data_IF_174604552621
#
_entry.id   IF_174604552621
#
_cell.length_a   1.000
_cell.length_b   1.000
_cell.length_c   1.000
_cell.angle_alpha   90.00
_cell.angle_beta   90.00
_cell.angle_gamma   90.00
#
_symmetry.space_group_name_H-M   'P 1'
#
loop_
_entity.id
_entity.type
_entity.pdbx_description
1 polymer ?
#
# COMPACT_ATOMS: atom_id res chain seq x y z
N UNK A 1 -31.07 -4.87 -31.15
CA UNK A 1 -30.42 -3.36 -31.64
C UNK A 1 -29.24 -3.23 -30.60
N UNK A 2 -28.23 -3.28 -30.99
CA UNK A 2 -26.85 -2.63 -30.36
C UNK A 2 -26.41 -1.10 -30.53
N UNK A 3 -26.91 -0.35 -29.21
CA UNK A 3 -26.78 1.09 -29.06
C UNK A 3 -25.08 1.44 -29.27
N UNK A 4 -25.16 2.44 -30.15
CA UNK A 4 -23.82 2.59 -29.65
C UNK A 4 -23.28 3.44 -28.78
N UNK A 5 -22.99 2.44 -28.03
CA UNK A 5 -22.62 2.95 -26.43
C UNK A 5 -21.16 3.47 -26.16
N UNK A 6 -20.30 2.98 -27.57
CA UNK A 6 -18.67 2.96 -27.31
C UNK A 6 -18.20 4.20 -27.78
N UNK A 7 -18.93 5.47 -28.36
CA UNK A 7 -18.45 6.66 -28.86
C UNK A 7 -18.53 7.98 -27.51
N UNK A 8 -19.47 7.46 -26.56
CA UNK A 8 -19.42 8.47 -25.49
C UNK A 8 -18.52 7.95 -24.16
N UNK A 9 -17.85 6.79 -24.28
CA UNK A 9 -16.99 5.97 -23.88
C UNK A 9 -15.85 6.24 -23.69
N UNK A 10 -15.40 7.24 -24.88
CA UNK A 10 -14.12 7.49 -25.35
C UNK A 10 -13.74 8.89 -24.99
N UNK A 11 -14.90 9.73 -25.09
CA UNK A 11 -15.26 11.25 -24.35
C UNK A 11 -15.39 11.24 -22.82
N UNK A 12 -15.46 10.33 -21.96
CA UNK A 12 -15.87 10.41 -20.83
C UNK A 12 -14.67 9.79 -20.31
N UNK A 13 -13.96 9.14 -20.73
CA UNK A 13 -12.32 8.47 -20.21
C UNK A 13 -11.62 9.38 -20.78
N UNK A 14 -11.41 10.58 -21.59
CA UNK A 14 -10.24 11.73 -21.60
C UNK A 14 -10.67 12.92 -20.38
N UNK A 15 -12.01 12.93 -19.90
CA UNK A 15 -12.43 13.78 -19.08
C UNK A 15 -11.60 13.44 -17.67
N UNK A 16 -11.17 12.57 -17.08
CA UNK A 16 -11.70 12.09 -15.58
C UNK A 16 -10.36 12.31 -15.00
N UNK A 17 -9.22 13.36 -15.74
CA UNK A 17 -8.24 13.57 -14.72
C UNK A 17 -8.77 14.64 -13.65
N UNK A 18 -9.04 14.47 -12.60
CA UNK A 18 -9.47 15.54 -11.60
C UNK A 18 -7.96 15.18 -10.30
N UNK A 19 -7.12 15.62 -9.58
CA UNK A 19 -6.08 15.23 -8.91
C UNK A 19 -6.39 15.50 -7.42
N UNK A 20 -6.53 14.50 -6.46
CA UNK A 20 -6.45 14.54 -5.45
C UNK A 20 -5.21 14.54 -4.68
N UNK A 21 -4.45 16.14 -4.80
CA UNK A 21 -3.22 16.31 -4.15
C UNK A 21 -2.78 16.44 -3.31
N UNK A 22 -3.96 16.45 -1.70
CA UNK A 22 -3.36 16.34 -0.38
C UNK A 22 -4.64 15.88 0.62
N UNK A 23 -4.32 15.22 1.37
CA UNK A 23 -5.45 14.83 2.57
C UNK A 23 -6.37 16.22 3.24
N UNK A 24 -5.61 17.07 2.71
CA UNK A 24 -6.13 18.72 3.88
C UNK A 24 -7.14 19.38 3.32
N UNK A 25 -7.34 18.94 1.81
CA UNK A 25 -8.51 19.87 1.64
C UNK A 25 -9.07 18.94 0.76
N UNK A 26 -10.32 18.25 0.93
CA UNK A 26 -10.98 17.95 -0.26
C UNK A 26 -11.59 18.59 -0.37
N UNK A 27 -11.43 19.86 -1.07
CA UNK A 27 -11.81 21.06 -1.67
C UNK A 27 -12.62 20.57 -3.10
N UNK A 28 -14.23 20.26 -2.66
CA UNK A 28 -14.81 20.09 -4.07
C UNK A 28 -15.04 21.19 -4.93
N UNK A 29 -14.09 22.21 -4.92
CA UNK A 29 -14.27 23.33 -5.48
C UNK A 29 -14.28 23.81 -6.93
N UNK A 30 -12.64 22.67 -7.29
CA UNK A 30 -12.62 22.37 -8.80
C UNK A 30 -12.49 21.47 -9.66
N UNK A 31 -12.09 20.49 -8.88
CA UNK A 31 -11.44 18.82 -9.35
C UNK A 31 -12.98 18.09 -9.03
N UNK A 32 -13.47 18.45 -7.67
CA UNK A 32 -14.70 17.58 -7.44
C UNK A 32 -15.59 17.62 -8.75
N UNK A 33 -15.75 18.74 -9.28
CA UNK A 33 -17.01 19.41 -10.37
C UNK A 33 -17.12 18.57 -11.78
N UNK A 34 -16.08 17.40 -11.67
CA UNK A 34 -16.49 16.10 -12.95
C UNK A 34 -17.74 14.50 -12.46
N UNK A 35 -17.08 14.35 -11.39
CA UNK A 35 -17.91 12.92 -11.00
C UNK A 35 -19.96 13.69 -10.92
N UNK A 36 -19.34 14.82 -10.43
CA UNK A 36 -21.12 15.68 -10.32
C UNK A 36 -22.05 15.69 -11.60
N UNK A 37 -21.33 16.06 -12.85
CA UNK A 37 -22.45 16.72 -13.31
C UNK A 37 -22.46 14.89 -14.41
N UNK A 38 -21.61 14.03 -14.59
CA UNK A 38 -21.39 12.65 -14.95
C UNK A 38 -22.71 12.16 -14.38
N UNK A 39 -23.07 12.05 -12.76
CA UNK A 39 -23.63 11.49 -11.92
C UNK A 39 -25.08 12.12 -12.51
N UNK A 40 -24.99 13.93 -12.62
CA UNK A 40 -26.19 14.28 -13.27
C UNK A 40 -26.47 13.84 -14.85
N UNK A 41 -25.67 13.91 -15.19
CA UNK A 41 -25.59 12.98 -16.48
C UNK A 41 -26.60 11.70 -17.25
N UNK A 42 -25.84 11.32 -16.11
CA UNK A 42 -26.68 9.96 -15.68
C UNK A 42 -27.97 9.80 -15.44
N UNK A 43 -28.35 10.35 -14.50
CA UNK A 43 -29.22 10.52 -13.41
C UNK A 43 -30.32 11.30 -14.74
N UNK A 44 -30.04 12.58 -15.68
CA UNK A 44 -30.86 13.16 -16.41
C UNK A 44 -31.66 12.56 -17.88
N UNK A 45 -30.28 11.15 -18.26
CA UNK A 45 -30.37 9.99 -19.44
C UNK A 45 -31.67 9.11 -18.96
N UNK A 46 -31.28 8.51 -17.57
CA UNK A 46 -32.67 8.00 -16.62
C UNK A 46 -34.07 8.18 -16.55
N UNK A 47 -33.68 9.52 -16.28
CA UNK A 47 -35.07 10.18 -16.57
C UNK A 47 -35.51 10.23 -18.23
N UNK A 48 -35.06 10.85 -18.80
CA UNK A 48 -35.50 10.74 -20.31
C UNK A 48 -36.31 9.46 -20.79
N UNK A 49 -35.46 8.33 -20.55
CA UNK A 49 -36.33 7.14 -20.77
C UNK A 49 -37.02 6.58 -20.27
N UNK A 50 -37.53 6.80 -18.80
CA UNK A 50 -38.48 6.72 -18.07
C UNK A 50 -39.47 7.66 -18.56
N UNK A 51 -39.30 8.67 -19.03
CA UNK A 51 -40.57 9.42 -19.86
C UNK A 51 -40.84 8.68 -21.09
N UNK A 52 -39.74 8.44 -22.00
CA UNK A 52 -39.72 8.14 -23.02
C UNK A 52 -40.83 6.39 -22.85
N UNK A 53 -40.53 5.99 -21.64
CA UNK A 53 -41.24 4.53 -21.38
C UNK A 53 -42.43 4.71 -21.51
N UNK A 54 -42.96 6.13 -20.38
CA UNK A 54 -44.62 6.34 -20.09
C UNK A 54 -45.18 6.76 -21.91
N UNK A 55 -44.36 7.14 -22.48
CA UNK A 55 -45.25 7.25 -24.08
C UNK A 55 -45.58 6.26 -24.89
N UNK A 56 -44.80 5.47 -24.73
CA UNK A 56 -44.41 3.94 -25.33
C UNK A 56 -45.03 2.91 -24.94
N UNK A 57 -45.47 3.15 -23.76
CA UNK A 57 -46.42 1.94 -22.92
C UNK A 57 -45.44 0.64 -23.02
N UNK A 58 -44.50 0.94 -22.90
CA UNK A 58 -43.22 -0.36 -22.43
C UNK A 58 -43.03 -1.00 -20.96
N UNK A 59 -43.85 -1.69 -20.57
CA UNK A 59 -43.79 -1.96 -19.10
C UNK A 59 -42.25 -2.26 -18.52
N UNK A 60 -41.42 -3.41 -20.18
CA UNK A 60 -40.34 -3.57 -19.22
C UNK A 60 -39.02 -2.65 -19.54
N UNK A 61 -39.50 -1.44 -19.64
CA UNK A 61 -38.32 -0.19 -19.77
C UNK A 61 -38.34 1.04 -18.49
N UNK A 62 -40.34 0.62 -18.15
CA UNK A 62 -40.33 1.01 -16.48
C UNK A 62 -39.97 0.60 -15.43
N UNK A 63 -39.83 -1.13 -15.88
CA UNK A 63 -38.87 -1.88 -14.59
C UNK A 63 -37.57 -1.90 -14.63
N UNK A 64 -37.02 -1.16 -16.25
CA UNK A 64 -35.21 -0.96 -16.05
C UNK A 64 -34.49 0.13 -15.66
N UNK A 65 -35.65 1.28 -15.92
CA UNK A 65 -35.42 2.69 -15.87
C UNK A 65 -35.49 2.53 -13.53
N UNK A 66 -36.71 1.67 -12.88
CA UNK A 66 -36.43 1.42 -11.77
C UNK A 66 -35.63 1.09 -10.76
N UNK A 67 -35.12 -0.46 -11.89
CA UNK A 67 -33.56 -0.83 -11.24
C UNK A 67 -32.42 0.48 -11.63
N UNK A 68 -32.41 0.92 -12.81
CA UNK A 68 -31.18 2.18 -12.80
C UNK A 68 -31.13 3.17 -11.94
N UNK A 69 -32.31 3.71 -11.57
CA UNK A 69 -32.37 4.92 -10.95
C UNK A 69 -32.12 3.97 -9.64
N UNK A 70 -32.22 3.49 -9.35
CA UNK A 70 -31.97 2.62 -7.62
C UNK A 70 -30.15 2.66 -7.62
N UNK A 71 -29.86 2.05 -8.34
CA UNK A 71 -28.12 1.74 -8.62
C UNK A 71 -27.55 2.84 -8.91
N UNK A 72 -28.13 4.21 -9.46
CA UNK A 72 -27.45 5.40 -9.19
C UNK A 72 -27.16 6.25 -7.77
N UNK A 73 -28.51 6.30 -7.53
CA UNK A 73 -28.94 6.52 -6.06
C UNK A 73 -27.83 5.80 -4.99
N UNK A 74 -28.09 4.70 -4.88
CA UNK A 74 -26.93 3.52 -4.41
C UNK A 74 -25.11 3.92 -4.55
N UNK A 75 -24.74 4.23 -5.57
CA UNK A 75 -23.93 4.35 -6.14
C UNK A 75 -23.67 5.95 -5.68
N UNK A 76 -24.06 6.98 -5.75
CA UNK A 76 -24.16 8.07 -5.06
C UNK A 76 -23.77 8.05 -3.63
N UNK A 77 -24.50 7.30 -2.89
CA UNK A 77 -24.53 7.12 -1.17
C UNK A 77 -23.05 6.53 -0.97
N UNK A 78 -22.53 5.18 -1.49
CA UNK A 78 -21.52 4.48 -1.80
C UNK A 78 -20.07 6.08 -2.04
N UNK A 79 -19.81 6.44 -2.94
CA UNK A 79 -19.04 7.69 -3.28
C UNK A 79 -18.87 8.15 -2.35
N UNK A 80 -20.12 9.11 -1.55
CA UNK A 80 -20.38 9.70 -0.34
C UNK A 80 -19.31 9.25 0.62
N UNK A 81 -19.78 7.79 1.09
CA UNK A 81 -19.59 6.88 2.58
C UNK A 81 -17.55 6.29 2.00
N UNK A 82 -17.30 6.55 0.65
CA UNK A 82 -16.05 6.09 0.18
C UNK A 82 -14.77 7.15 0.88
N UNK A 83 -15.58 8.68 0.20
CA UNK A 83 -15.39 9.89 0.77
C UNK A 83 -14.87 10.48 2.12
N UNK A 84 -15.80 9.93 2.73
CA UNK A 84 -16.02 10.44 4.04
C UNK A 84 -15.07 9.22 5.00
N UNK A 85 -15.01 7.67 4.61
CA UNK A 85 -13.88 7.05 5.38
C UNK A 85 -12.29 7.08 4.60
N UNK A 86 -12.33 7.91 3.34
CA UNK A 86 -11.27 8.65 3.13
C UNK A 86 -10.65 10.06 3.92
N UNK A 87 -11.45 10.95 4.50
CA UNK A 87 -11.33 11.96 5.25
C UNK A 87 -11.16 11.37 6.78
N UNK A 88 -11.81 10.55 7.28
CA UNK A 88 -11.76 10.35 8.51
C UNK A 88 -10.39 9.69 8.46
N UNK A 89 -9.49 8.29 7.60
CA UNK A 89 -8.57 8.24 7.75
C UNK A 89 -7.40 9.35 7.83
N UNK A 90 -7.52 10.00 6.88
CA UNK A 90 -6.95 11.12 6.94
C UNK A 90 -6.98 11.94 8.32
N UNK A 91 -7.97 12.00 8.67
CA UNK A 91 -8.34 12.57 10.08
C UNK A 91 -7.58 11.83 11.55
N UNK A 92 -7.61 10.18 11.17
CA UNK A 92 -7.02 9.71 12.05
C UNK A 92 -5.38 9.80 11.97
N UNK A 93 -4.59 9.53 10.86
CA UNK A 93 -3.96 9.53 10.69
C UNK A 93 -2.92 11.03 10.89
N UNK A 94 -3.77 12.61 10.87
CA UNK A 94 -2.94 13.59 11.53
C UNK A 94 -3.12 13.66 13.14
N UNK A 95 -3.97 12.65 13.38
CA UNK A 95 -4.14 12.60 15.01
C UNK A 95 -3.05 11.97 15.56
N UNK A 96 -2.60 10.97 15.13
CA UNK A 96 -1.82 10.05 15.30
C UNK A 96 -0.71 10.76 14.92
N UNK A 97 -0.02 11.26 13.83
CA UNK A 97 1.07 11.72 13.25
C UNK A 97 1.23 12.96 13.09
N UNK A 98 -0.04 13.94 12.84
CA UNK A 98 0.30 15.31 12.38
C UNK A 98 0.45 15.79 10.70
N UNK A 99 0.44 14.28 10.00
CA UNK A 99 0.93 14.45 8.67
C UNK A 99 0.44 13.51 7.80
N UNK A 100 -0.22 13.21 6.64
CA UNK A 100 -0.65 12.77 5.89
C UNK A 100 -0.55 10.97 5.80
N UNK A 101 -0.42 10.45 6.09
CA UNK A 101 -0.64 9.33 6.02
C UNK A 101 0.28 8.19 5.44
N UNK A 102 0.14 9.07 3.68
CA UNK A 102 1.12 8.50 2.88
C UNK A 102 2.43 9.02 2.75
N UNK A 103 2.74 10.05 3.17
CA UNK A 103 3.93 10.90 3.24
C UNK A 103 4.62 10.29 4.37
N UNK A 104 4.18 10.19 5.34
CA UNK A 104 4.69 9.64 6.93
C UNK A 104 5.10 8.18 6.19
N UNK A 105 4.36 7.39 5.58
CA UNK A 105 4.61 5.88 5.69
C UNK A 105 5.74 5.91 4.67
N UNK A 106 5.86 6.60 3.63
CA UNK A 106 7.02 6.97 2.64
C UNK A 106 8.40 7.46 3.32
N UNK A 107 8.40 8.71 4.03
CA UNK A 107 9.10 8.75 5.04
C UNK A 107 9.69 7.85 6.07
N UNK A 108 8.96 7.43 6.36
CA UNK A 108 9.38 6.23 7.44
C UNK A 108 9.93 4.81 6.53
N UNK A 109 9.52 4.30 5.66
CA UNK A 109 10.34 3.19 4.69
C UNK A 109 11.41 3.49 4.14
N UNK A 110 11.74 4.97 3.44
CA UNK A 110 12.58 5.81 3.67
C UNK A 110 13.72 5.59 4.73
N UNK A 111 12.93 6.46 5.91
CA UNK A 111 14.62 5.99 7.18
C UNK A 111 15.34 4.96 7.52
N UNK A 112 13.94 4.13 7.35
CA UNK A 112 14.66 2.92 7.49
C UNK A 112 15.47 1.91 6.43
N UNK A 113 15.35 2.44 4.70
CA UNK A 113 16.44 1.75 4.14
C UNK A 113 17.35 3.16 3.90
N UNK A 114 17.30 4.21 4.01
CA UNK A 114 18.70 5.46 4.08
C UNK A 114 19.65 5.68 4.96
N UNK A 115 18.32 5.94 6.17
CA UNK A 115 18.77 6.47 7.52
C UNK A 115 19.71 5.14 8.22
N UNK A 116 19.11 4.06 8.29
CA UNK A 116 19.26 3.05 8.98
C UNK A 116 20.06 1.51 8.26
N UNK A 117 19.58 1.01 7.14
CA UNK A 117 19.92 0.27 6.58
C UNK A 117 21.33 0.56 5.53
N UNK A 118 21.38 1.36 4.84
CA UNK A 118 22.10 1.58 3.71
C UNK A 118 23.54 1.84 4.67
N UNK A 119 23.78 2.84 5.95
CA UNK A 119 25.07 3.06 6.68
C UNK A 119 25.07 1.73 7.23
N UNK A 120 24.10 0.92 7.81
CA UNK A 120 24.83 -0.15 8.76
C UNK A 120 25.22 -1.39 7.83
N UNK A 121 24.76 -1.35 6.44
CA UNK A 121 25.57 -2.22 5.58
C UNK A 121 26.85 -1.80 4.97
N UNK A 122 27.25 -0.63 5.34
CA UNK A 122 28.33 -0.14 4.80
C UNK A 122 29.07 -0.16 6.47
N UNK A 123 28.95 0.13 7.18
CA UNK A 123 29.78 -0.08 8.46
C UNK A 123 30.18 -1.63 8.63
N UNK A 124 29.56 -2.37 8.15
CA UNK A 124 29.50 -3.58 8.20
C UNK A 124 30.28 -4.42 7.46
N UNK A 125 30.51 -4.02 6.17
CA UNK A 125 30.87 -4.01 4.78
C UNK A 125 32.71 -3.40 5.29
N UNK A 126 32.48 -2.48 6.07
CA UNK A 126 33.90 -1.74 6.01
C UNK A 126 34.60 -2.78 7.04
N UNK A 127 34.23 -2.88 8.25
CA UNK A 127 34.46 -3.74 9.46
C UNK A 127 34.52 -5.46 8.64
N UNK A 128 33.82 -5.95 7.92
CA UNK A 128 33.90 -6.99 7.53
C UNK A 128 35.70 -6.80 6.87
N UNK A 129 35.86 -5.58 5.76
CA UNK A 129 36.97 -6.26 4.66
C UNK A 129 38.24 -5.75 6.21
N UNK A 130 38.49 -5.06 7.14
CA UNK A 130 39.40 -4.73 7.91
C UNK A 130 39.40 -6.15 9.03
N UNK A 131 38.77 -7.11 9.11
CA UNK A 131 38.60 -7.92 9.82
C UNK A 131 39.21 -8.87 9.04
N UNK A 132 38.77 -9.42 7.95
CA UNK A 132 39.80 -9.70 6.62
C UNK A 132 41.29 -9.91 6.74
N UNK A 133 41.45 -8.36 6.10
CA UNK A 133 42.97 -8.00 6.25
C UNK A 133 43.74 -7.84 7.57
N UNK A 134 43.29 -7.86 9.14
CA UNK A 134 43.85 -8.85 10.25
C UNK A 134 43.79 -9.88 10.24
N UNK A 135 43.21 -10.89 9.60
CA UNK A 135 43.21 -11.82 9.48
C UNK A 135 44.23 -12.76 8.50
N UNK A 136 45.14 -11.78 7.72
CA UNK A 136 45.77 -12.25 6.87
C UNK A 136 47.50 -12.09 7.63
N UNK A 137 47.46 -11.67 9.08
CA UNK A 137 48.46 -11.43 9.76
C UNK A 137 49.16 -12.49 10.00
N UNK A 138 50.08 -13.65 9.49
CA UNK A 138 50.09 -14.99 9.61
C UNK A 138 52.22 -14.64 9.78
N UNK A 139 52.18 -15.26 11.19
CA UNK A 139 53.68 -15.18 11.47
C UNK A 139 54.01 -16.83 11.39
N UNK A 140 54.73 -16.84 9.81
CA UNK A 140 55.87 -18.31 9.66
C UNK A 140 56.97 -17.87 10.30
N UNK A 141 57.38 -19.01 10.97
CA UNK A 141 58.66 -19.15 11.74
C UNK A 141 59.20 -20.61 11.21
N UNK A 142 60.30 -20.57 9.94
CA UNK A 142 60.34 -21.59 9.58
C UNK A 142 62.08 -21.42 10.14
N UNK A 143 62.51 -23.03 10.87
CA UNK A 143 63.83 -23.36 10.85
C UNK A 143 64.14 -24.60 9.83
N UNK A 144 65.51 -24.35 8.71
CA UNK A 144 65.70 -25.28 7.85
C UNK A 144 66.22 -26.99 8.61
N UNK A 145 66.32 -26.64 9.93
CA UNK A 145 67.04 -27.85 10.09
C UNK A 145 65.96 -28.47 11.33
N UNK A 146 64.92 -27.63 11.90
CA UNK A 146 63.96 -28.40 12.45
C UNK A 146 62.46 -28.21 12.29
N UNK A 147 61.98 -28.08 11.17
CA UNK A 147 61.06 -27.68 10.75
C UNK A 147 60.20 -26.33 10.70
N UNK A 148 59.25 -25.99 9.65
CA UNK A 148 58.39 -24.61 10.31
C UNK A 148 56.90 -24.85 11.30
N UNK A 149 56.81 -23.88 11.95
CA UNK A 149 55.75 -23.78 12.65
C UNK A 149 55.29 -22.22 12.59
N UNK A 150 54.18 -22.03 12.16
CA UNK A 150 52.90 -21.11 12.08
C UNK A 150 52.11 -20.80 13.12
N UNK A 151 52.22 -19.58 13.19
CA UNK A 151 50.49 -18.85 14.65
C UNK A 151 49.73 -18.14 14.00
N UNK A 152 48.81 -18.37 13.62
CA UNK A 152 47.75 -17.43 13.15
C UNK A 152 47.15 -16.94 14.43
N UNK A 153 47.90 -15.58 14.63
CA UNK A 153 47.78 -14.76 15.41
C UNK A 153 46.04 -14.22 16.17
N UNK A 154 45.78 -13.79 14.59
CA UNK A 154 44.30 -13.25 14.58
C UNK A 154 42.99 -14.19 14.10
N UNK A 155 43.10 -15.74 13.99
CA UNK A 155 42.16 -16.49 13.00
C UNK A 155 40.90 -16.30 13.55
N UNK A 156 40.77 -15.41 14.53
CA UNK A 156 39.36 -15.13 14.90
C UNK A 156 38.75 -14.31 14.58
N UNK A 157 39.29 -12.64 13.69
CA UNK A 157 39.01 -11.98 12.91
C UNK A 157 38.24 -12.51 11.34
N UNK A 158 38.77 -13.93 11.04
CA UNK A 158 38.37 -14.28 9.77
C UNK A 158 37.06 -14.84 10.38
N UNK A 159 36.69 -15.33 11.44
CA UNK A 159 35.35 -15.97 11.72
C UNK A 159 34.42 -14.79 11.84
N UNK A 160 34.93 -13.48 12.42
CA UNK A 160 33.87 -12.24 12.45
C UNK A 160 33.21 -12.01 11.36
N UNK A 161 34.40 -11.71 10.33
CA UNK A 161 34.44 -11.23 8.80
C UNK A 161 33.19 -11.91 8.40
N UNK A 162 33.26 -13.24 8.64
CA UNK A 162 32.37 -14.45 7.86
C UNK A 162 30.99 -13.77 8.54
N UNK A 163 30.86 -14.26 9.71
CA UNK A 163 29.46 -13.34 10.12
C UNK A 163 29.19 -11.93 9.75
N UNK A 164 29.86 -11.09 9.53
CA UNK A 164 29.42 -10.09 9.64
C UNK A 164 28.94 -9.95 7.90
N UNK A 165 29.39 -10.81 6.75
CA UNK A 165 29.25 -10.95 5.56
C UNK A 165 27.84 -12.10 5.50
N UNK A 166 27.76 -12.53 6.49
CA UNK A 166 26.51 -13.82 6.37
C UNK A 166 25.04 -12.56 6.57
N UNK A 167 25.24 -11.59 7.51
CA UNK A 167 24.98 -10.58 7.66
C UNK A 167 24.50 -9.32 6.66
N UNK A 168 25.04 -9.34 6.15
CA UNK A 168 25.56 -8.53 4.92
C UNK A 168 24.32 -8.93 3.87
N UNK A 169 24.83 -10.25 3.61
CA UNK A 169 24.06 -10.67 2.73
C UNK A 169 22.17 -10.81 2.62
N UNK A 170 22.02 -11.18 3.93
CA UNK A 170 21.16 -11.15 4.68
C UNK A 170 19.96 -9.69 4.47
N UNK A 171 20.97 -8.47 4.63
CA UNK A 171 20.22 -7.23 4.71
C UNK A 171 19.82 -6.62 3.57
N UNK A 172 20.80 -6.96 2.62
CA UNK A 172 20.55 -6.25 1.02
C UNK A 172 19.36 -6.63 0.66
N UNK A 173 18.76 -7.41 0.66
CA UNK A 173 17.72 -7.92 0.29
C UNK A 173 16.41 -7.06 0.99
N UNK A 174 17.19 -7.24 2.04
CA UNK A 174 15.74 -6.62 3.39
C UNK A 174 16.15 -5.07 2.82
N UNK A 175 16.71 -4.15 2.66
CA UNK A 175 16.97 -2.89 2.21
C UNK A 175 16.28 -2.73 0.63
N UNK A 176 16.24 -3.67 -0.36
CA UNK A 176 16.23 -3.15 -1.38
C UNK A 176 14.19 -3.62 -1.61
N UNK A 177 13.62 -4.46 -0.81
CA UNK A 177 12.57 -4.75 -0.07
C UNK A 177 11.88 -3.48 0.01
N UNK A 178 12.54 -2.77 1.75
CA UNK A 178 11.91 -1.77 1.72
C UNK A 178 11.79 -0.88 0.67
N UNK A 179 12.78 -0.19 0.32
CA UNK A 179 12.85 0.33 -0.85
C UNK A 179 11.78 0.17 -2.28
N UNK A 180 11.54 -0.79 -2.50
CA UNK A 180 10.32 -1.48 -3.62
C UNK A 180 8.77 -1.07 -2.78
N UNK A 181 9.00 -1.39 -1.19
CA UNK A 181 7.57 -1.22 -0.84
C UNK A 181 7.10 0.59 -0.97
N UNK A 182 8.59 1.54 -0.59
CA UNK A 182 8.50 2.54 -0.79
C UNK A 182 7.98 3.51 -2.15
N UNK A 183 8.31 2.75 -3.18
CA UNK A 183 8.03 3.13 -4.30
C UNK A 183 6.59 2.07 -4.83
N UNK A 184 6.13 1.44 -4.28
CA UNK A 184 4.58 0.69 -4.81
C UNK A 184 3.75 1.94 -3.93
N UNK A 185 4.11 2.39 -2.53
CA UNK A 185 3.47 3.61 -2.03
C UNK A 185 2.93 4.91 -2.81
N UNK A 186 4.43 5.33 -3.22
CA UNK A 186 4.35 6.78 -4.33
C UNK A 186 3.37 5.75 -5.82
N UNK A 187 3.06 5.09 -5.99
CA UNK A 187 2.93 4.62 -7.49
C UNK A 187 1.05 4.55 -7.09
N UNK A 188 0.59 3.47 -5.57
CA UNK A 188 -0.39 3.61 -5.41
C UNK A 188 -0.83 5.47 -5.15
N UNK A 189 -0.47 6.45 -4.86
CA UNK A 189 -0.73 7.77 -4.42
C UNK A 189 -0.98 8.44 -5.80
N UNK A 190 0.03 8.30 -6.77
CA UNK A 190 -0.04 9.03 -7.65
C UNK A 190 -0.98 8.52 -9.11
N UNK A 191 -1.07 6.94 -8.70
CA UNK A 191 -1.92 6.25 -9.86
C UNK A 191 -2.84 5.57 -9.55
N UNK A 192 -3.12 4.83 -8.54
CA UNK A 192 -4.46 4.19 -8.15
C UNK A 192 -5.90 5.00 -7.69
N UNK A 193 -5.26 6.21 -6.96
CA UNK A 193 -6.21 7.13 -6.10
C UNK A 193 -7.04 8.14 -7.27
N UNK A 194 -6.14 8.61 -8.10
CA UNK A 194 -6.33 9.85 -8.71
C UNK A 194 -7.15 8.82 -10.47
N UNK A 195 -7.02 7.85 -10.81
CA UNK A 195 -6.88 6.91 -11.99
C UNK A 195 -7.96 5.79 -11.94
N UNK A 196 -7.82 5.08 -11.19
CA UNK A 196 -8.62 4.03 -10.57
C UNK A 196 -10.10 4.10 -9.95
N UNK A 197 -9.85 5.15 -9.17
CA UNK A 197 -10.80 5.24 -8.48
C UNK A 197 -12.12 6.10 -9.20
N UNK A 198 -11.67 7.17 -9.93
CA UNK A 198 -13.33 7.54 -10.71
C UNK A 198 -13.74 6.59 -11.57
N UNK A 199 -12.08 5.89 -12.29
CA UNK A 199 -12.72 5.09 -13.54
C UNK A 199 -13.34 3.68 -12.87
N UNK A 200 -13.40 2.91 -11.47
CA UNK A 200 -14.39 2.15 -11.03
C UNK A 200 -15.66 2.63 -11.06
N UNK A 201 -16.18 3.41 -10.53
CA UNK A 201 -17.27 4.25 -10.41
C UNK A 201 -18.12 4.59 -11.72
N UNK A 202 -17.77 5.38 -12.65
CA UNK A 202 -18.02 4.89 -14.06
C UNK A 202 -18.34 3.63 -14.32
N UNK A 203 -17.26 2.68 -14.53
CA UNK A 203 -17.99 1.44 -14.60
C UNK A 203 -19.17 0.72 -13.80
N UNK A 204 -19.14 1.31 -12.56
CA UNK A 204 -19.71 0.89 -11.70
C UNK A 204 -21.60 1.37 -12.65
N UNK A 205 -21.31 2.34 -13.32
CA UNK A 205 -23.11 2.92 -13.99
C UNK A 205 -23.70 1.71 -15.01
N UNK A 206 -22.38 0.98 -15.98
CA UNK A 206 -22.70 -0.06 -16.29
C UNK A 206 -23.64 -1.42 -15.87
N UNK A 207 -24.57 -1.64 -16.24
CA UNK A 207 -24.74 -3.51 -15.59
C UNK A 207 -24.02 -4.68 -15.40
N UNK A 208 -23.31 -4.68 -16.70
CA UNK A 208 -22.42 -5.70 -17.01
C UNK A 208 -20.54 -5.62 -16.19
N UNK A 209 -20.42 -4.71 -16.00
CA UNK A 209 -18.83 -4.27 -15.33
C UNK A 209 -19.16 -4.05 -14.13
N UNK A 210 -20.70 -4.09 -12.86
CA UNK A 210 -20.46 -3.97 -12.22
C UNK A 210 -20.06 -4.34 -11.09
N UNK A 211 -19.88 -5.91 -11.08
CA UNK A 211 -19.11 -6.79 -10.25
C UNK A 211 -17.66 -6.40 -10.52
N UNK A 212 -16.82 -5.85 -11.49
CA UNK A 212 -15.27 -5.42 -11.97
C UNK A 212 -15.28 -4.28 -10.92
N UNK A 213 -16.32 -3.35 -11.02
CA UNK A 213 -15.90 -1.75 -10.28
C UNK A 213 -16.49 -2.23 -9.06
N UNK A 214 -17.23 -2.91 -8.30
CA UNK A 214 -17.10 -3.79 -6.78
C UNK A 214 -16.08 -4.01 -6.55
N UNK A 215 -15.30 -4.36 -7.39
CA UNK A 215 -13.79 -5.04 -6.76
C UNK A 215 -12.47 -4.25 -6.92
N UNK A 216 -12.94 -3.41 -7.95
CA UNK A 216 -11.64 -1.88 -8.02
C UNK A 216 -11.94 -0.81 -7.27
N UNK A 217 -13.38 -0.68 -6.76
CA UNK A 217 -13.44 0.20 -5.38
C UNK A 217 -12.91 -0.70 -4.06
N UNK A 218 -13.66 -1.82 -4.11
CA UNK A 218 -12.52 -2.48 -2.93
C UNK A 218 -11.20 -2.27 -2.75
N UNK A 219 -10.21 -2.55 -3.99
CA UNK A 219 -9.10 -2.63 -4.16
C UNK A 219 -8.57 -1.42 -4.39
N UNK A 220 -8.86 -0.03 -4.05
CA UNK A 220 -8.44 1.33 -4.80
C UNK A 220 -8.83 1.69 -3.06
N UNK A 221 -9.88 1.42 -2.01
CA UNK A 221 -9.88 1.87 -0.67
C UNK A 221 -9.12 0.97 0.07
N UNK A 222 -8.94 0.10 -0.09
CA UNK A 222 -7.65 -0.94 0.73
C UNK A 222 -6.41 -0.90 0.46
N UNK A 223 -5.91 0.05 -0.99
CA UNK A 223 -4.60 -0.17 -0.94
C UNK A 223 -4.62 1.79 -0.69
N UNK A 224 -5.50 2.82 -0.72
CA UNK A 224 -5.49 4.01 -0.41
C UNK A 224 -5.69 4.40 1.06
N UNK A 225 -6.10 3.81 2.14
CA UNK A 225 -6.91 4.23 2.93
C UNK A 225 -6.07 2.99 3.90
N UNK A 226 -6.31 1.22 4.05
CA UNK A 226 -6.31 0.50 4.66
C UNK A 226 -4.58 0.15 5.06
N UNK A 227 -3.79 0.05 3.91
CA UNK A 227 -2.33 0.08 3.77
C UNK A 227 -1.40 1.19 4.21
N UNK A 228 -1.62 2.79 3.83
CA UNK A 228 -1.05 3.61 4.35
C UNK A 228 -1.36 3.78 6.10
N UNK A 229 -2.28 3.35 6.32
CA UNK A 229 -2.77 3.69 7.97
C UNK A 229 -2.13 2.77 8.55
N UNK A 230 -2.10 1.67 8.14
CA UNK A 230 -1.30 0.27 8.85
C UNK A 230 -0.15 0.58 9.07
N UNK A 231 0.68 1.29 7.75
CA UNK A 231 1.89 1.72 7.93
C UNK A 231 2.37 2.40 9.44
N UNK A 232 1.16 3.34 9.13
CA UNK A 232 0.93 4.58 10.37
C UNK A 232 1.21 4.20 12.08
N UNK A 233 0.35 2.90 12.00
CA UNK A 233 0.33 2.33 13.33
C UNK A 233 1.46 1.56 13.76
N UNK A 234 1.82 0.57 12.41
CA UNK A 234 3.22 0.14 12.72
C UNK A 234 4.36 0.76 12.73
N UNK A 235 4.56 2.46 12.72
CA UNK A 235 5.63 3.47 13.00
C UNK A 235 5.64 3.64 14.60
N UNK A 236 3.98 3.83 15.03
CA UNK A 236 3.40 4.09 16.65
C UNK A 236 3.84 2.84 17.71
N UNK A 237 4.05 1.44 16.85
CA UNK A 237 3.93 0.38 17.56
C UNK A 237 5.70 0.30 17.59
N UNK A 238 6.74 0.86 16.15
CA UNK A 238 8.24 0.81 16.72
C UNK A 238 8.69 1.65 17.71
N UNK A 239 7.94 2.81 17.44
CA UNK A 239 8.20 3.67 18.64
C UNK A 239 8.33 3.65 19.82
N UNK A 240 7.04 2.46 20.16
CA UNK A 240 6.51 1.82 21.84
C UNK A 240 7.22 1.05 22.06
N UNK A 241 8.34 0.02 21.15
CA UNK A 241 9.06 -1.45 21.17
C UNK A 241 10.17 -0.65 21.96
N UNK A 242 10.62 0.36 21.03
CA UNK A 242 12.69 1.03 20.50
C UNK A 242 13.37 1.31 22.25
N UNK A 243 12.17 2.12 23.03
CA UNK A 243 12.74 2.35 24.07
C UNK A 243 12.61 1.27 25.40
N UNK A 244 13.82 1.24 25.57
CA UNK A 244 14.67 1.02 26.95
C UNK A 244 14.31 -0.88 27.68
N UNK A 245 15.47 -1.12 28.01
CA UNK A 245 15.49 -1.48 29.21
C UNK A 245 15.26 -3.27 29.00
N UNK A 246 15.15 -4.31 27.96
CA UNK A 246 15.05 -5.31 27.75
C UNK A 246 16.40 -6.31 27.07
N UNK A 247 17.42 -5.29 26.44
CA UNK A 247 18.91 -6.53 25.85
C UNK A 247 19.90 -5.82 26.94
N UNK A 248 19.76 -6.82 28.02
CA UNK A 248 21.10 -6.93 28.41
C UNK A 248 21.73 -8.08 28.27
N UNK A 249 22.33 -7.89 27.28
CA UNK A 249 23.91 -8.69 27.10
C UNK A 249 24.53 -7.89 26.51
N UNK A 250 25.86 -8.31 26.92
CA UNK A 250 27.13 -7.60 26.45
C UNK A 250 27.60 -8.07 25.13
N UNK A 251 27.19 -9.25 24.42
CA UNK A 251 27.40 -9.58 23.26
C UNK A 251 25.89 -8.48 22.05
N UNK A 252 25.10 -7.86 22.84
CA UNK A 252 24.28 -6.68 21.55
C UNK A 252 24.95 -5.73 21.36
N UNK A 253 26.00 -5.41 22.40
CA UNK A 253 26.99 -4.07 23.03
C UNK A 253 27.99 -4.16 21.67
N UNK A 254 28.90 -5.24 20.88
CA UNK A 254 29.76 -5.29 20.35
C UNK A 254 29.71 -4.25 18.94
N UNK A 255 30.20 -3.38 19.25
CA UNK A 255 30.33 -1.83 17.82
C UNK A 255 30.78 -2.65 17.08
N UNK A 256 31.26 -3.82 16.27
CA UNK A 256 31.58 -4.39 15.67
C UNK A 256 30.34 -4.57 14.59
N UNK A 257 29.45 -5.38 15.07
CA UNK A 257 28.58 -6.58 15.08
C UNK A 257 27.04 -5.64 14.89
N UNK A 258 27.09 -4.58 15.59
CA UNK A 258 25.50 -3.65 16.00
C UNK A 258 24.65 -4.12 15.64
N UNK A 259 24.64 -5.80 16.63
CA UNK A 259 23.21 -7.00 16.30
C UNK A 259 21.46 -6.01 16.71
N UNK A 260 21.71 -5.24 17.76
CA UNK A 260 20.63 -4.49 17.92
C UNK A 260 20.10 -3.59 16.57
N UNK A 261 20.89 -3.10 15.90
CA UNK A 261 20.41 -2.46 14.45
C UNK A 261 19.96 -3.63 13.60
N UNK A 262 20.34 -4.44 13.48
CA UNK A 262 20.22 -5.75 12.47
C UNK A 262 18.77 -6.27 13.19
N UNK A 263 18.91 -6.67 14.81
CA UNK A 263 17.38 -7.30 15.14
C UNK A 263 16.36 -6.42 15.01
N UNK A 264 16.30 -5.27 15.24
CA UNK A 264 15.48 -3.89 15.19
C UNK A 264 14.94 -3.64 13.58
N UNK A 265 15.88 -3.77 12.54
CA UNK A 265 15.65 -3.67 11.01
C UNK A 265 14.84 -4.79 10.64
N UNK A 266 15.37 -5.86 10.91
CA UNK A 266 14.49 -7.41 10.29
C UNK A 266 13.42 -7.42 10.72
N UNK A 267 12.11 -7.66 11.80
CA UNK A 267 10.96 -7.37 11.99
C UNK A 267 10.56 -6.30 11.14
N UNK A 268 11.33 -5.05 11.09
CA UNK A 268 10.47 -3.96 10.67
C UNK A 268 10.71 -4.05 8.36
N UNK A 269 10.75 -4.61 8.19
CA UNK A 269 11.55 -5.16 6.80
C UNK A 269 10.67 -6.26 6.30
N UNK A 270 10.69 -7.21 7.22
CA UNK A 270 9.95 -8.75 6.82
C UNK A 270 8.40 -8.56 7.88
N UNK A 271 9.12 -8.76 8.78
CA UNK A 271 7.34 -8.88 9.69
C UNK A 271 5.91 -7.70 9.67
N UNK A 272 6.03 -6.86 9.52
CA UNK A 272 5.37 -5.64 9.76
C UNK A 272 4.55 -5.51 8.16
N UNK A 273 5.80 -5.40 6.58
CA UNK A 273 4.96 -5.19 5.59
C UNK A 273 3.87 -6.27 5.46
N UNK A 274 4.57 -7.83 5.66
CA UNK A 274 3.68 -9.39 5.35
C UNK A 274 2.26 -8.98 6.33
N UNK A 275 2.60 -8.21 7.42
CA UNK A 275 0.85 -8.28 8.44
C UNK A 275 0.24 -6.99 7.78
N UNK A 276 1.02 -6.10 6.71
CA UNK A 276 -0.10 -4.89 6.07
C UNK A 276 -0.58 -5.90 4.96
N UNK A 277 0.09 -6.20 4.60
CA UNK A 277 -0.12 -7.38 2.52
C UNK A 277 -1.51 -7.82 3.47
N UNK A 278 -1.26 -8.89 4.53
CA UNK A 278 -2.91 -9.65 4.78
C UNK A 278 -3.67 -9.11 5.72
N UNK A 279 -3.57 -7.69 6.16
CA UNK A 279 -5.05 -6.95 6.81
C UNK A 279 -5.03 -6.28 5.23
N UNK A 280 -4.46 -5.74 4.35
CA UNK A 280 -4.92 -4.78 3.40
C UNK A 280 -5.64 -6.02 2.35
N UNK A 281 -5.38 -7.07 2.51
CA UNK A 281 -5.88 -7.98 1.22
C UNK A 281 -7.24 -8.71 1.84
N UNK A 282 -7.27 -8.90 3.22
CA UNK A 282 -8.18 -9.17 4.21
C UNK A 282 -9.37 -8.20 4.02
N UNK A 283 -9.21 -7.28 3.70
CA UNK A 283 -9.92 -6.11 4.04
C UNK A 283 -10.59 -5.89 2.67
N UNK A 284 -9.62 -5.76 1.44
CA UNK A 284 -10.43 -5.72 0.01
C UNK A 284 -11.22 -7.26 -0.36
N UNK A 285 -10.87 -8.38 0.48
CA UNK A 285 -11.64 -9.21 -0.01
C UNK A 285 -13.59 -9.07 0.50
N UNK A 286 -13.10 -8.73 2.16
CA UNK A 286 -14.21 -8.67 2.99
C UNK A 286 -14.89 -7.68 2.28
N UNK A 287 -14.62 -6.46 2.16
CA UNK A 287 -15.48 -5.39 1.50
C UNK A 287 -15.60 -5.79 0.32
N UNK A 288 -15.41 -6.42 -1.15
CA UNK A 288 -15.94 -6.43 -2.35
C UNK A 288 -16.89 -7.61 -1.90
N UNK A 289 -16.82 -8.34 -0.87
CA UNK A 289 -18.05 -9.51 -0.46
C UNK A 289 -19.43 -8.89 -0.19
N UNK A 290 -18.85 -7.52 0.57
CA UNK A 290 -19.77 -6.59 1.16
C UNK A 290 -21.35 -6.22 0.07
N UNK A 291 -19.85 -5.30 -0.95
CA UNK A 291 -20.25 -4.78 -2.14
C UNK A 291 -20.79 -5.48 -3.16
N UNK A 292 -20.98 -6.85 -3.16
CA UNK A 292 -21.36 -7.44 -4.01
C UNK A 292 -22.97 -8.19 -3.94
N UNK A 293 -22.48 -8.27 -2.14
CA UNK A 293 -24.34 -9.23 -1.53
C UNK A 293 -25.14 -8.18 -1.29
N UNK A 294 -24.81 -6.97 -0.69
CA UNK A 294 -25.38 -5.96 -0.11
C UNK A 294 -26.41 -5.25 -1.12
N UNK A 295 -26.62 -5.76 -2.56
CA UNK A 295 -27.65 -4.77 -3.10
C UNK A 295 -27.82 -5.80 -4.44
N UNK A 296 -27.99 -7.18 -4.11
CA UNK A 296 -28.76 -8.03 -4.59
C UNK A 296 -30.28 -7.85 -3.78
N UNK A 297 -31.37 -7.94 -4.37
CA UNK A 297 -32.44 -7.55 -3.63
C UNK A 297 -32.76 -9.27 -3.87
N UNK A 298 -32.26 -10.22 -2.77
CA UNK A 298 -32.71 -11.75 -2.43
C UNK A 298 -34.47 -11.53 -1.56
N UNK A 299 -35.39 -12.06 -2.82
CA UNK A 299 -36.34 -12.19 -2.19
C UNK A 299 -37.48 -12.05 -3.79
N UNK A 300 -37.23 -11.00 -4.44
CA UNK A 300 -38.32 -10.71 -5.23
C UNK A 300 -38.73 -11.05 -6.86
N UNK A 301 -37.86 -12.88 -6.58
CA UNK A 301 -37.82 -13.02 -7.53
C UNK A 301 -38.35 -14.60 -7.27
N UNK A 302 -38.91 -15.62 -6.44
CA UNK A 302 -39.26 -16.58 -6.30
C UNK A 302 -41.07 -16.09 -6.00
N UNK A 303 -41.71 -15.11 -5.91
CA UNK A 303 -43.59 -15.20 -5.80
C UNK A 303 -44.03 -14.47 -7.29
N UNK A 304 -43.69 -16.13 -8.21
CA UNK A 304 -44.81 -15.53 -8.99
C UNK A 304 -45.00 -17.48 -9.60
#
# INVERSE_FOLDING_TARGET
MHFPTKLSFILLLMLNVAFAQSCTTVVFSDEGSLIFPLALLSAFLVALIYMLSQAVHKPEWENWCKKAGMQILVSLILISLVNLAILAGCAVSDQLVGQDMFQVSINYLNDLAYSKGFPLVYMLTDASIQNQLEAVNFKFTTNPLTGGGGLAKNAGEKTKANAQDSVINMLMPLIASLYAQGLVLKVIQTVIVPIFLPLAFVMRIFPQTRTVADYLIAICLGLALILPLTYVLNIKIAESILPASIITPEAALDPDLRLLDVASLIPQAIFLPNLTIVVTVSFIMSFSKLLVRGFEPEGLYYAS
#
